data_IF_400239369898
#
_entry.id   IF_400239369898
#
_cell.length_a   1.000
_cell.length_b   1.000
_cell.length_c   1.000
_cell.angle_alpha   90.00
_cell.angle_beta   90.00
_cell.angle_gamma   90.00
#
_symmetry.space_group_name_H-M   'P 1'
#
loop_
_entity.id
_entity.type
_entity.pdbx_description
1 polymer ?
#
# COMPACT_ATOMS: atom_id res chain seq x y z
N UNK A 1 -11.13 -8.14 3.83
CA UNK A 1 -11.32 -6.44 4.04
C UNK A 1 -9.62 -6.48 3.35
N UNK A 2 -9.70 -5.14 2.75
CA UNK A 2 -8.05 -5.03 2.07
C UNK A 2 -7.14 -4.22 2.53
N UNK A 3 -5.94 -4.43 2.73
CA UNK A 3 -4.95 -3.23 2.89
C UNK A 3 -4.11 -3.34 2.66
N UNK A 4 -2.55 -2.61 2.86
CA UNK A 4 -1.27 -2.80 1.63
C UNK A 4 -0.28 -3.51 2.39
N UNK A 5 0.32 -4.74 1.90
CA UNK A 5 1.03 -5.62 2.44
C UNK A 5 2.41 -5.20 1.80
N UNK A 6 3.69 -5.73 2.51
CA UNK A 6 4.96 -5.95 2.33
C UNK A 6 5.76 -6.99 2.82
N UNK A 7 6.61 -7.69 1.68
CA UNK A 7 7.22 -9.11 1.63
C UNK A 7 8.43 -8.36 2.34
N UNK A 8 8.76 -9.10 4.00
CA UNK A 8 9.58 -8.34 4.96
C UNK A 8 10.31 -9.59 4.70
N UNK A 9 10.34 -11.59 4.41
CA UNK A 9 10.65 -12.23 4.64
C UNK A 9 12.30 -12.77 4.53
N UNK A 10 13.03 -11.68 3.87
CA UNK A 10 13.97 -12.03 3.37
C UNK A 10 13.90 -12.33 2.01
N UNK A 11 13.26 -13.06 1.22
CA UNK A 11 13.08 -14.29 0.21
C UNK A 11 12.20 -13.62 -0.61
N UNK A 12 11.72 -14.70 -1.75
CA UNK A 12 10.98 -14.61 -2.84
C UNK A 12 9.87 -15.36 -2.21
N UNK A 13 8.52 -14.43 -2.28
CA UNK A 13 7.25 -15.41 -2.19
C UNK A 13 7.07 -15.68 -3.57
N UNK A 14 6.33 -16.87 -4.04
CA UNK A 14 5.90 -17.67 -5.12
C UNK A 14 4.63 -16.87 -4.97
N UNK A 15 3.78 -16.44 -6.64
CA UNK A 15 2.15 -15.79 -6.22
C UNK A 15 1.65 -17.11 -7.40
N UNK A 16 0.62 -17.40 -6.90
CA UNK A 16 -0.41 -18.42 -7.57
C UNK A 16 -1.19 -17.73 -7.82
N UNK A 17 -1.94 -18.80 -9.40
CA UNK A 17 -3.59 -18.58 -9.66
C UNK A 17 -4.24 -18.28 -9.05
N UNK A 18 -5.28 -17.57 -8.72
CA UNK A 18 -6.64 -17.40 -7.78
C UNK A 18 -7.22 -18.45 -7.87
N UNK A 19 -7.41 -19.36 -8.97
CA UNK A 19 -7.89 -20.71 -8.72
C UNK A 19 -6.92 -22.03 -7.62
N UNK A 20 -7.63 -22.57 -6.94
CA UNK A 20 -7.20 -23.12 -5.66
C UNK A 20 -6.77 -24.35 -6.24
N UNK A 21 -7.38 -25.08 -7.28
CA UNK A 21 -7.41 -26.64 -8.05
C UNK A 21 -6.28 -26.48 -9.11
N UNK A 22 -6.02 -25.02 -9.88
CA UNK A 22 -4.79 -24.53 -10.01
C UNK A 22 -3.59 -24.32 -9.70
N UNK A 23 -2.60 -24.88 -9.37
CA UNK A 23 -1.42 -24.44 -8.90
C UNK A 23 -0.55 -24.03 -9.66
N UNK A 24 -0.68 -23.68 -10.72
CA UNK A 24 0.42 -22.75 -11.55
C UNK A 24 0.78 -21.50 -11.18
N UNK A 25 1.96 -21.16 -11.06
CA UNK A 25 2.56 -20.04 -10.52
C UNK A 25 2.29 -18.68 -11.62
N UNK A 26 1.98 -17.87 -11.38
CA UNK A 26 1.32 -16.24 -11.99
C UNK A 26 3.53 -15.47 -11.77
N UNK A 27 3.51 -15.44 -11.06
CA UNK A 27 4.71 -14.34 -10.70
C UNK A 27 5.22 -15.08 -9.40
N UNK A 28 5.69 -13.67 -8.51
CA UNK A 28 6.97 -13.72 -6.95
C UNK A 28 7.01 -12.62 -6.98
N UNK A 29 6.70 -12.32 -5.53
CA UNK A 29 7.05 -10.76 -4.63
C UNK A 29 8.66 -11.05 -4.44
N UNK A 30 9.32 -9.84 -4.84
CA UNK A 30 10.24 -9.57 -4.01
C UNK A 30 10.86 -9.24 -2.42
N UNK A 31 11.76 -8.92 -2.23
CA UNK A 31 12.28 -8.40 -0.66
C UNK A 31 11.99 -6.93 -0.64
N UNK A 32 11.15 -6.35 0.32
CA UNK A 32 10.61 -5.01 0.66
C UNK A 32 9.41 -4.94 -0.75
N UNK A 33 8.88 -5.83 -1.52
CA UNK A 33 8.04 -5.59 -2.75
C UNK A 33 6.68 -4.95 -2.00
N UNK A 34 5.97 -4.32 -2.64
CA UNK A 34 4.90 -3.76 -1.91
C UNK A 34 3.62 -4.31 -2.66
N UNK A 35 2.66 -4.55 -2.22
CA UNK A 35 1.26 -5.28 -3.01
C UNK A 35 0.52 -4.89 -1.99
N UNK A 36 -1.35 -5.17 -2.63
CA UNK A 36 -2.57 -5.14 -2.17
C UNK A 36 -2.93 -6.18 -1.46
N UNK A 37 -3.71 -6.52 -0.52
CA UNK A 37 -4.21 -7.85 0.05
C UNK A 37 -5.51 -7.28 -0.16
N UNK A 38 -6.15 -8.12 -1.11
CA UNK A 38 -7.85 -8.04 -1.20
C UNK A 38 -8.71 -8.80 -0.89
N UNK A 39 -8.02 -10.33 -0.09
CA UNK A 39 -8.43 -10.86 0.30
C UNK A 39 -7.77 -11.73 1.38
N UNK A 40 -7.57 -12.27 2.60
CA UNK A 40 -7.22 -13.01 3.93
C UNK A 40 -7.88 -13.97 4.36
N UNK A 41 -7.72 -14.83 4.52
CA UNK A 41 -8.44 -16.32 5.34
C UNK A 41 -7.72 -17.65 5.01
N UNK A 42 -8.05 -18.73 5.67
CA UNK A 42 -7.88 -19.95 6.28
C UNK A 42 -6.94 -20.85 5.08
N UNK A 43 -7.35 -20.28 3.81
CA UNK A 43 -7.05 -21.55 2.80
C UNK A 43 -5.87 -20.69 1.55
N UNK A 44 -6.00 -19.12 1.58
CA UNK A 44 -5.55 -18.63 0.82
C UNK A 44 -5.14 -17.31 1.19
N UNK A 45 -4.35 -16.20 1.01
CA UNK A 45 -4.08 -14.72 1.34
C UNK A 45 -4.43 -14.06 -0.32
N UNK A 46 -5.20 -13.55 -0.98
CA UNK A 46 -5.51 -12.74 -2.05
C UNK A 46 -5.05 -11.57 -2.03
N UNK A 47 -4.90 -11.66 -3.15
CA UNK A 47 -3.48 -10.31 -3.69
C UNK A 47 -3.77 -9.56 -4.80
N UNK A 48 -3.86 -8.56 -4.93
CA UNK A 48 -3.05 -7.88 -6.50
C UNK A 48 -1.93 -7.37 -6.44
N UNK A 49 -1.17 -7.46 -7.52
CA UNK A 49 0.18 -7.36 -7.96
C UNK A 49 0.25 -7.05 -8.98
N UNK A 50 2.01 -6.69 -9.13
CA UNK A 50 2.32 -6.79 -10.61
C UNK A 50 3.10 -7.16 -11.45
N UNK A 51 3.14 -8.35 -12.29
CA UNK A 51 3.68 -9.28 -12.58
C UNK A 51 4.78 -8.85 -13.45
N UNK A 52 6.02 -9.48 -14.19
CA UNK A 52 6.61 -9.23 -14.71
C UNK A 52 6.42 -8.36 -16.10
N UNK A 53 5.42 -8.23 -16.71
CA UNK A 53 5.25 -7.60 -17.77
C UNK A 53 4.62 -6.30 -17.47
N UNK A 54 5.03 -5.62 -16.22
CA UNK A 54 4.26 -4.63 -15.73
C UNK A 54 3.14 -4.40 -15.43
N UNK A 55 2.22 -5.57 -15.40
CA UNK A 55 0.92 -5.97 -15.45
C UNK A 55 0.05 -6.43 -14.53
N UNK A 56 -0.90 -5.16 -14.12
CA UNK A 56 -1.40 -5.55 -12.35
C UNK A 56 -2.33 -7.05 -12.46
N UNK A 57 -2.17 -8.02 -12.04
CA UNK A 57 -2.96 -9.23 -11.95
C UNK A 57 -3.34 -9.50 -10.38
N UNK A 58 -4.26 -10.40 -10.48
CA UNK A 58 -4.54 -10.62 -9.21
C UNK A 58 -4.15 -12.25 -8.60
N UNK A 59 -3.61 -12.32 -7.97
CA UNK A 59 -3.12 -13.95 -7.52
C UNK A 59 -3.17 -14.24 -5.98
N UNK A 60 -2.91 -15.04 -5.71
CA UNK A 60 -3.08 -15.91 -3.99
C UNK A 60 -1.08 -16.10 -3.60
N UNK A 61 -1.24 -15.72 -2.33
CA UNK A 61 -0.21 -16.51 -1.56
C UNK A 61 -0.71 -17.81 -1.14
N UNK A 62 0.33 -18.23 -0.15
CA UNK A 62 0.08 -19.60 0.53
C UNK A 62 -0.58 -18.78 2.16
N UNK A 63 -1.73 -19.82 2.68
CA UNK A 63 -2.22 -18.77 4.07
C UNK A 63 -1.08 -18.63 4.97
N UNK A 64 0.15 -19.11 4.77
CA UNK A 64 1.52 -18.81 6.30
C UNK A 64 2.33 -18.26 5.07
N UNK A 65 2.27 -17.28 4.52
CA UNK A 65 3.68 -16.55 3.67
C UNK A 65 3.29 -15.23 4.52
N UNK A 66 4.95 -15.66 4.84
CA UNK A 66 5.12 -14.42 5.53
C UNK A 66 5.21 -12.93 4.80
N UNK A 67 4.31 -12.48 5.60
CA UNK A 67 4.00 -11.01 4.88
C UNK A 67 3.55 -9.90 6.02
N UNK A 68 3.91 -8.70 5.95
CA UNK A 68 3.65 -7.84 6.89
C UNK A 68 2.76 -6.63 6.68
N UNK A 69 1.96 -6.04 7.52
CA UNK A 69 1.29 -4.71 6.80
C UNK A 69 2.15 -3.81 6.59
N UNK A 70 2.08 -3.33 5.43
CA UNK A 70 3.04 -1.76 5.36
C UNK A 70 2.73 -0.38 6.42
N UNK A 71 1.56 -0.11 7.18
CA UNK A 71 1.46 0.28 8.16
C UNK A 71 2.09 0.18 9.15
N UNK A 72 2.51 -1.25 9.58
CA UNK A 72 3.99 -1.39 10.88
C UNK A 72 5.04 -0.78 10.52
N UNK A 73 5.38 -0.03 9.33
CA UNK A 73 6.46 0.40 8.88
C UNK A 73 6.41 1.75 8.46
N UNK A 74 5.67 2.63 10.13
CA UNK A 74 5.43 4.06 10.66
C UNK A 74 6.56 4.85 10.85
N UNK A 75 7.27 5.92 10.40
CA UNK A 75 7.96 7.13 11.29
C UNK A 75 6.91 7.73 12.42
N UNK A 76 7.16 7.90 13.62
CA UNK A 76 6.71 8.88 15.23
C UNK A 76 7.72 9.74 15.03
N UNK A 77 7.05 10.87 15.41
CA UNK A 77 7.69 11.97 15.66
C UNK A 77 6.83 12.36 16.96
N UNK A 78 7.58 13.76 17.77
CA UNK A 78 7.06 14.53 18.76
C UNK A 78 6.13 15.35 17.83
N UNK A 79 6.48 15.52 16.67
CA UNK A 79 5.61 17.16 15.93
C UNK A 79 4.29 16.36 15.29
N UNK A 80 4.23 15.52 15.40
CA UNK A 80 3.02 14.24 14.88
C UNK A 80 2.66 12.91 15.89
N UNK A 81 1.67 13.11 16.72
CA UNK A 81 1.22 12.22 17.22
C UNK A 81 0.31 11.07 16.33
N UNK A 82 1.30 11.09 15.57
CA UNK A 82 0.84 9.44 14.62
C UNK A 82 1.43 8.90 13.77
N UNK A 83 1.58 7.47 13.58
CA UNK A 83 2.22 7.07 12.67
C UNK A 83 2.31 7.78 11.39
N UNK A 84 3.59 8.01 10.67
CA UNK A 84 3.41 8.57 9.23
C UNK A 84 4.39 7.85 8.38
N UNK A 85 4.18 8.74 6.91
CA UNK A 85 5.26 8.48 5.93
C UNK A 85 5.25 9.83 5.30
N UNK A 86 6.78 9.70 4.40
CA UNK A 86 6.98 11.11 3.28
C UNK A 86 6.74 10.38 2.43
N UNK A 87 6.40 11.66 1.38
CA UNK A 87 6.20 11.39 0.00
C UNK A 87 7.89 11.75 -0.76
N UNK A 88 8.09 10.96 -1.85
CA UNK A 88 9.21 11.50 -2.36
C UNK A 88 9.03 11.88 -3.50
N UNK A 89 7.42 12.27 -4.42
CA UNK A 89 7.08 12.78 -5.64
C UNK A 89 5.78 13.71 -4.61
N UNK A 90 5.27 14.08 -6.09
CA UNK A 90 3.59 14.52 -5.96
C UNK A 90 2.71 13.26 -6.10
N UNK A 91 2.07 13.22 -4.50
CA UNK A 91 0.74 12.41 -4.76
C UNK A 91 -0.21 13.23 -5.22
N UNK A 92 -1.48 12.37 -5.28
CA UNK A 92 -2.55 12.45 -5.69
C UNK A 92 -3.86 12.32 -4.78
N UNK A 93 -4.67 12.96 -4.04
CA UNK A 93 -5.47 12.57 -3.23
C UNK A 93 -7.04 12.31 -4.09
N UNK A 94 -7.69 11.64 -3.53
CA UNK A 94 -9.03 10.46 -4.62
C UNK A 94 -9.94 10.51 -3.96
N UNK A 95 -11.35 10.77 -3.64
CA UNK A 95 -12.34 10.31 -2.48
C UNK A 95 -12.61 8.49 -2.88
N UNK A 96 -13.58 8.45 -2.09
CA UNK A 96 -13.92 6.53 -2.10
C UNK A 96 -14.47 6.39 -3.96
N UNK A 97 -15.15 7.04 -4.17
CA UNK A 97 -15.62 7.01 -5.97
C UNK A 97 -14.11 6.50 -6.44
N UNK A 98 -12.91 7.06 -6.46
CA UNK A 98 -12.21 7.10 -7.37
C UNK A 98 -11.85 8.40 -8.28
N UNK A 99 -12.66 9.43 -7.54
CA UNK A 99 -12.45 10.99 -8.04
C UNK A 99 -11.64 11.50 -7.50
N UNK A 100 -10.99 12.42 -8.49
CA UNK A 100 -9.63 13.17 -7.98
C UNK A 100 -9.89 14.42 -7.43
N UNK A 101 -9.56 14.74 -6.08
CA UNK A 101 -9.67 15.41 -5.48
C UNK A 101 -8.81 16.97 -5.28
N UNK A 102 -7.24 16.28 -5.18
CA UNK A 102 -6.02 17.45 -5.10
C UNK A 102 -4.93 17.03 -5.25
N UNK A 103 -3.93 17.41 -5.63
CA UNK A 103 -2.27 16.90 -5.84
C UNK A 103 -1.16 17.73 -4.68
N UNK A 104 -0.37 17.18 -3.92
CA UNK A 104 0.11 17.48 -3.14
C UNK A 104 1.63 17.24 -3.69
N UNK A 105 2.74 18.19 -3.20
CA UNK A 105 3.94 17.84 -3.42
C UNK A 105 4.99 16.71 -2.89
N UNK A 106 6.21 16.42 -3.84
CA UNK A 106 7.21 15.83 -2.76
C UNK A 106 7.33 16.50 -1.18
N UNK A 107 7.48 15.76 -0.50
CA UNK A 107 7.95 15.95 0.68
C UNK A 107 6.82 16.30 1.84
N UNK A 108 5.10 15.72 1.10
CA UNK A 108 4.09 15.63 1.97
C UNK A 108 4.16 14.74 3.03
N UNK A 109 3.36 14.80 3.92
CA UNK A 109 3.69 13.89 4.83
C UNK A 109 2.29 13.15 5.03
N UNK A 110 1.94 11.62 5.05
CA UNK A 110 1.02 10.77 5.11
C UNK A 110 0.69 10.42 6.16
N UNK A 111 -0.57 10.90 7.03
CA UNK A 111 -1.19 9.52 8.27
C UNK A 111 -1.87 8.90 7.71
N UNK A 112 -1.66 7.61 7.70
CA UNK A 112 -2.48 6.62 7.01
C UNK A 112 -3.89 6.47 8.30
N UNK A 113 -4.91 5.88 7.73
CA UNK A 113 -5.29 4.97 8.42
C UNK A 113 -5.43 3.64 8.98
N UNK A 114 -4.43 3.47 10.16
CA UNK A 114 -3.78 2.21 10.80
C UNK A 114 -4.76 1.89 11.82
N UNK A 115 -5.88 2.16 12.02
CA UNK A 115 -6.80 1.32 13.10
C UNK A 115 -7.77 0.45 12.49
N UNK A 116 -7.87 0.01 11.14
CA UNK A 116 -9.12 -1.31 10.58
C UNK A 116 -8.23 -1.40 8.92
N UNK A 117 -7.92 -3.18 8.77
CA UNK A 117 -7.86 -3.79 7.83
C UNK A 117 -8.55 -3.74 6.34
N UNK A 118 -9.28 -2.35 6.47
CA UNK A 118 -10.10 -1.60 5.03
C UNK A 118 -9.25 -0.34 5.01
N UNK A 119 -7.85 -0.44 4.63
CA UNK A 119 -6.98 0.75 4.06
C UNK A 119 -6.99 0.93 2.49
N UNK A 120 -7.54 -0.09 1.77
CA UNK A 120 -7.17 0.14 0.30
C UNK A 120 -8.45 0.36 0.08
N UNK A 121 -8.55 1.25 -1.32
CA UNK A 121 -9.90 1.93 -2.02
C UNK A 121 -10.66 0.88 -3.00
N UNK A 122 -11.90 1.16 -2.64
CA UNK A 122 -12.75 0.32 -2.91
C UNK A 122 -12.62 -0.28 -4.29
N UNK A 123 -12.08 0.85 -5.38
CA UNK A 123 -12.28 0.36 -6.93
C UNK A 123 -10.65 0.08 -7.10
N UNK A 124 -10.14 0.81 -6.56
CA UNK A 124 -8.46 0.81 -6.54
C UNK A 124 -7.51 0.35 -5.01
N UNK A 125 -7.32 -0.69 -5.07
CA UNK A 125 -6.67 -1.62 -4.17
C UNK A 125 -5.21 -1.47 -3.81
N UNK A 126 -4.71 -0.70 -4.92
CA UNK A 126 -3.31 0.30 -4.60
C UNK A 126 -3.80 1.76 -4.57
N UNK A 127 -4.58 2.13 -3.37
CA UNK A 127 -4.61 3.24 -3.45
C UNK A 127 -4.74 3.52 -1.43
N UNK A 128 -4.21 4.30 -0.71
CA UNK A 128 -3.70 3.79 0.76
C UNK A 128 -4.87 5.17 1.69
N UNK A 129 -5.73 4.47 2.35
CA UNK A 129 -6.96 5.71 2.87
C UNK A 129 -5.83 6.48 4.08
N UNK A 130 -6.33 7.74 3.87
CA UNK A 130 -5.90 8.50 4.93
C UNK A 130 -6.46 8.99 5.99
N UNK A 131 -6.10 9.83 7.23
CA UNK A 131 -6.62 10.06 8.06
C UNK A 131 -5.99 11.95 8.27
N UNK A 132 -4.88 11.98 7.32
CA UNK A 132 -4.43 14.04 7.55
C UNK A 132 -3.26 13.72 6.42
N UNK A 133 -3.66 14.53 5.61
CA UNK A 133 -2.01 15.17 5.32
C UNK A 133 -1.16 16.43 5.91
N UNK A 134 0.09 16.61 5.82
CA UNK A 134 0.69 17.43 6.47
C UNK A 134 1.96 18.20 5.54
N UNK A 135 1.93 19.40 4.98
CA UNK A 135 2.84 19.62 4.62
C UNK A 135 4.73 19.26 4.71
N UNK A 136 5.80 19.88 3.93
CA UNK A 136 6.69 19.32 4.40
C UNK A 136 7.86 20.13 5.29
N UNK A 137 7.25 21.25 6.29
CA UNK A 137 7.23 21.41 7.89
C UNK A 137 6.79 20.85 8.73
N UNK A 138 5.72 19.92 8.69
CA UNK A 138 4.95 19.45 10.11
C UNK A 138 3.54 20.09 10.11
N UNK A 139 3.04 21.39 9.19
CA UNK A 139 2.01 22.15 9.22
C UNK A 139 0.93 21.18 8.86
N UNK A 140 -0.69 21.05 9.21
CA UNK A 140 -1.69 20.68 8.89
C UNK A 140 -2.29 20.86 7.49
N UNK A 141 -2.53 20.19 6.44
CA UNK A 141 -2.83 20.43 5.05
C UNK A 141 -4.82 21.04 5.76
N UNK A 142 -5.06 21.94 5.34
CA UNK A 142 -6.53 22.20 5.86
C UNK A 142 -7.32 21.72 4.96
N UNK A 143 -7.55 20.68 4.15
CA UNK A 143 -7.92 19.88 2.81
C UNK A 143 -8.89 18.99 3.82
N UNK A 144 -10.33 19.27 3.60
CA UNK A 144 -10.86 17.70 4.15
C UNK A 144 -10.44 15.99 3.37
N UNK A 145 -9.75 16.19 4.50
CA UNK A 145 -8.55 14.76 4.28
C UNK A 145 -8.61 13.29 4.51
N UNK A 146 -9.95 13.66 6.15
CA UNK A 146 -10.64 12.41 6.64
C UNK A 146 -11.02 11.24 5.79
N UNK A 147 -10.83 10.23 5.54
CA UNK A 147 -10.63 9.00 4.79
C UNK A 147 -11.18 8.66 3.25
N UNK A 148 -9.73 10.06 3.08
CA UNK A 148 -9.81 9.85 1.38
C UNK A 148 -8.44 8.82 1.66
N UNK A 149 -8.29 8.78 -0.22
CA UNK A 149 -7.21 7.65 -0.59
C UNK A 149 -6.17 8.86 -1.00
N UNK A 150 -4.69 7.98 -0.84
CA UNK A 150 -3.70 8.49 -1.90
C UNK A 150 -3.63 7.04 -3.07
N UNK A 151 -2.96 7.55 -4.37
CA UNK A 151 -2.65 6.60 -5.20
C UNK A 151 -0.70 6.44 -4.88
N UNK A 152 -0.98 5.00 -4.31
CA UNK A 152 0.55 4.53 -3.56
C UNK A 152 1.19 4.13 -4.99
N UNK A 153 0.84 4.18 -6.55
CA UNK A 153 1.28 3.32 -7.45
C UNK A 153 2.58 2.40 -7.38
N UNK A 154 1.65 0.99 -6.53
CA UNK A 154 2.43 0.06 -6.48
C UNK A 154 2.44 -0.60 -8.30
N UNK A 155 3.74 -0.11 -8.76
CA UNK A 155 4.15 -0.85 -9.85
C UNK A 155 5.78 -2.02 -9.77
N UNK A 156 5.81 -2.25 -11.23
CA UNK A 156 6.98 -3.26 -10.69
C UNK A 156 8.43 -2.49 -10.53
N UNK A 157 9.34 -3.37 -10.49
CA UNK A 157 10.23 -2.90 -9.84
C UNK A 157 10.42 -1.46 -9.20
N UNK A 158 9.12 -1.42 -8.18
CA UNK A 158 8.70 -0.96 -7.17
C UNK A 158 10.22 -0.48 -5.49
N UNK A 159 11.14 -0.29 -6.18
CA UNK A 159 12.23 0.04 -5.18
C UNK A 159 11.76 1.09 -4.38
N UNK A 160 11.39 1.91 -5.18
CA UNK A 160 10.72 3.21 -5.01
C UNK A 160 9.09 3.21 -5.08
N UNK A 161 8.05 2.75 -3.66
CA UNK A 161 6.95 3.56 -3.58
C UNK A 161 6.66 4.77 -3.24
N UNK A 162 5.64 5.97 -3.85
CA UNK A 162 6.09 7.23 -3.81
C UNK A 162 5.33 8.15 -2.21
N UNK A 163 5.98 6.96 -1.23
CA UNK A 163 5.45 6.96 0.22
C UNK A 163 6.57 6.40 0.89
N UNK A 164 8.04 7.35 0.93
CA UNK A 164 9.00 6.97 1.79
C UNK A 164 8.62 6.54 3.18
N UNK A 165 8.69 5.41 3.54
CA UNK A 165 10.00 5.08 4.78
C UNK A 165 11.76 5.00 4.10
N UNK A 166 12.47 5.85 4.91
CA UNK A 166 13.60 5.59 4.43
C UNK A 166 13.87 4.94 5.32
N UNK A 167 14.37 3.48 4.86
CA UNK A 167 14.56 2.36 5.48
C UNK A 167 16.16 1.76 5.46
N UNK A 168 16.81 2.29 5.81
CA UNK A 168 18.08 2.04 6.34
C UNK A 168 18.21 0.52 7.64
#
# INVERSE_FOLDING_TARGET
MGYLGINMSGSSIPVYSTNIEDNTRIGSLGYKERFAVTSSGPIAIVIKFVNSSGSWVDGRLDPDADISDWCEYLFRSSAIPAGYFRTDSAVRMYDSSGSFQASYPAGTVVVPYTESRSQNGTSHPDYLRIRALYDRNGNQISDDTYGMFIDCRIRYNSGNTPVYGDWN
#
